data_IF_517848220098
#
_entry.id   IF_517848220098
#
_cell.length_a   1.000
_cell.length_b   1.000
_cell.length_c   1.000
_cell.angle_alpha   90.00
_cell.angle_beta   90.00
_cell.angle_gamma   90.00
#
_symmetry.space_group_name_H-M   'P 1'
#
loop_
_entity.id
_entity.type
_entity.pdbx_description
1 polymer ?
#
# COMPACT_ATOMS: atom_id res chain seq x y z
N UNK A 1 17.20 9.48 30.22
CA UNK A 1 17.18 8.43 29.51
C UNK A 1 16.02 7.84 29.67
N UNK A 2 15.02 8.43 28.68
CA UNK A 2 13.31 7.33 27.86
C UNK A 2 13.99 5.86 27.71
N UNK A 3 13.62 5.07 28.56
CA UNK A 3 13.56 3.47 27.88
C UNK A 3 12.41 3.59 26.97
N UNK A 4 12.46 4.23 25.70
CA UNK A 4 11.49 3.96 24.87
C UNK A 4 12.03 2.54 24.29
N UNK A 5 11.03 2.06 23.97
CA UNK A 5 10.64 0.30 23.64
C UNK A 5 10.93 1.32 21.84
N UNK A 6 11.82 0.17 21.00
CA UNK A 6 12.21 0.86 20.04
C UNK A 6 11.02 0.23 19.20
N UNK A 7 9.99 1.12 18.87
CA UNK A 7 8.61 0.72 18.57
C UNK A 7 8.02 2.06 17.86
N UNK A 8 7.22 1.84 16.44
CA UNK A 8 6.68 2.17 16.13
C UNK A 8 5.29 1.67 15.09
N UNK A 9 4.60 2.57 14.54
CA UNK A 9 3.57 1.92 13.72
C UNK A 9 3.40 2.38 12.63
N UNK A 10 3.18 1.08 11.51
CA UNK A 10 2.99 1.47 10.06
C UNK A 10 1.60 1.65 9.91
N UNK A 11 0.57 2.91 9.41
CA UNK A 11 -0.55 2.70 9.28
C UNK A 11 -1.10 2.84 7.83
N UNK A 12 -1.60 2.20 7.03
CA UNK A 12 -2.15 2.31 5.45
C UNK A 12 -3.67 2.26 5.18
N UNK A 13 -4.34 2.77 5.09
CA UNK A 13 -5.63 3.00 4.75
C UNK A 13 -6.18 3.62 3.48
N UNK A 14 -7.39 3.77 2.93
CA UNK A 14 -7.96 4.53 1.80
C UNK A 14 -9.19 5.37 2.47
N UNK A 15 -9.13 5.62 3.70
CA UNK A 15 -10.31 6.79 4.11
C UNK A 15 -9.76 8.09 4.13
N UNK A 16 -10.71 8.80 3.09
CA UNK A 16 -10.22 10.16 3.04
C UNK A 16 -10.19 11.04 3.69
N UNK A 17 -9.03 11.55 4.25
CA UNK A 17 -8.90 12.94 5.13
C UNK A 17 -8.52 12.62 6.37
N UNK A 18 -8.65 11.11 6.44
CA UNK A 18 -8.39 10.26 7.81
C UNK A 18 -6.91 10.26 8.01
N UNK A 19 -6.41 10.02 8.79
CA UNK A 19 -6.93 11.05 10.24
C UNK A 19 -6.61 12.63 9.78
N UNK A 20 -7.68 13.50 10.61
CA UNK A 20 -7.00 15.02 10.01
C UNK A 20 -5.64 15.29 10.65
N UNK A 21 -5.17 15.94 10.03
CA UNK A 21 -3.38 16.25 10.89
C UNK A 21 -3.86 17.03 11.60
N UNK A 22 -3.10 17.40 12.97
CA UNK A 22 -3.17 18.26 14.17
C UNK A 22 -4.23 17.65 14.89
N UNK A 23 -5.13 16.66 14.37
CA UNK A 23 -6.38 16.95 15.36
C UNK A 23 -6.52 15.37 16.05
N UNK A 24 -7.09 15.53 17.30
CA UNK A 24 -7.62 14.28 17.89
C UNK A 24 -8.24 13.33 16.99
N UNK A 25 -8.72 11.64 17.29
CA UNK A 25 -9.07 10.61 16.64
C UNK A 25 -10.55 11.24 16.24
N UNK A 26 -10.76 11.52 15.25
CA UNK A 26 -12.05 11.73 14.60
C UNK A 26 -12.12 11.06 12.98
N UNK A 27 -12.97 10.42 12.99
CA UNK A 27 -14.07 9.78 11.88
C UNK A 27 -14.86 10.40 10.92
N UNK A 28 -14.63 10.31 10.25
CA UNK A 28 -15.43 10.99 8.78
C UNK A 28 -16.84 10.26 8.87
N UNK A 29 -17.38 10.82 9.24
CA UNK A 29 -19.38 10.24 9.32
C UNK A 29 -19.61 9.98 8.02
N UNK A 30 -19.46 10.78 6.65
CA UNK A 30 -19.40 10.17 5.64
C UNK A 30 -19.15 9.06 4.64
N UNK A 31 -17.90 8.97 5.45
CA UNK A 31 -17.19 7.64 4.94
C UNK A 31 -17.83 6.21 5.42
N UNK A 32 -18.69 6.49 6.30
CA UNK A 32 -19.71 5.20 7.24
C UNK A 32 -19.72 4.31 5.99
N UNK A 33 -20.80 4.98 4.69
CA UNK A 33 -21.32 4.01 3.11
C UNK A 33 -20.39 3.51 2.59
N UNK A 34 -19.24 3.60 2.90
CA UNK A 34 -17.71 3.65 1.84
C UNK A 34 -17.28 1.97 2.20
N UNK A 35 -16.52 0.97 1.31
CA UNK A 35 -15.61 0.08 1.91
C UNK A 35 -14.71 0.78 1.87
N UNK A 36 -13.51 0.76 3.28
CA UNK A 36 -12.32 0.36 3.34
C UNK A 36 -11.63 -0.05 4.00
N UNK A 37 -9.86 -0.25 3.82
CA UNK A 37 -9.65 -0.93 3.99
C UNK A 37 -8.64 -0.08 5.28
N UNK A 38 -7.78 -0.31 6.24
CA UNK A 38 -7.22 -0.15 7.06
C UNK A 38 -6.23 -1.75 7.73
N UNK A 39 -4.89 -0.95 7.21
CA UNK A 39 -3.44 -2.26 7.64
C UNK A 39 -3.15 -1.35 8.79
N UNK A 40 -2.74 -2.04 10.49
CA UNK A 40 -2.07 -1.26 11.00
C UNK A 40 -0.94 -2.39 11.34
N UNK A 41 0.49 -2.13 11.58
CA UNK A 41 1.48 -2.97 11.93
C UNK A 41 2.49 -2.32 12.58
N UNK A 42 2.77 -2.87 14.03
CA UNK A 42 3.45 -2.68 14.90
C UNK A 42 4.85 -3.36 14.27
N UNK A 43 6.18 -1.97 13.94
CA UNK A 43 7.62 -2.24 13.79
C UNK A 43 8.65 -1.70 14.64
N UNK A 44 9.71 -2.20 14.23
CA UNK A 44 10.84 -1.29 15.12
C UNK A 44 11.20 0.49 14.46
N UNK A 45 11.66 1.09 15.28
CA UNK A 45 11.50 2.72 14.43
C UNK A 45 13.32 2.04 13.80
N UNK A 46 13.81 1.55 13.54
CA UNK A 46 14.80 1.00 12.68
C UNK A 46 14.59 0.82 11.09
N UNK A 47 13.08 0.29 10.78
CA UNK A 47 12.50 -0.14 9.64
C UNK A 47 11.93 0.97 8.92
N UNK A 48 11.89 2.32 9.88
CA UNK A 48 11.10 3.64 8.74
C UNK A 48 11.90 3.79 8.00
N UNK A 49 13.09 3.82 7.92
CA UNK A 49 13.82 4.21 6.40
C UNK A 49 14.12 3.42 5.18
N UNK A 50 13.25 2.03 5.65
CA UNK A 50 13.35 1.29 4.87
C UNK A 50 11.61 1.64 3.79
N UNK A 51 10.52 1.80 4.80
CA UNK A 51 9.30 2.39 4.56
C UNK A 51 9.68 3.68 3.26
N UNK A 52 9.82 4.86 3.88
CA UNK A 52 11.03 5.57 3.69
C UNK A 52 11.00 5.74 1.79
N UNK A 53 12.22 4.92 1.81
CA UNK A 53 12.95 4.67 0.59
C UNK A 53 11.97 4.37 -0.53
N UNK A 54 11.07 3.90 -0.01
CA UNK A 54 9.58 3.27 -1.03
C UNK A 54 8.78 4.05 -1.00
N UNK A 55 8.34 4.95 -0.08
CA UNK A 55 7.48 6.35 -0.35
C UNK A 55 8.23 6.74 -1.16
N UNK A 56 9.09 7.37 -0.78
CA UNK A 56 10.16 8.72 -1.98
C UNK A 56 9.33 8.27 -3.51
N UNK A 57 9.53 7.39 -3.33
CA UNK A 57 9.30 7.00 -4.96
C UNK A 57 7.93 7.49 -5.38
N UNK A 58 6.62 7.24 -4.25
CA UNK A 58 5.52 7.21 -4.78
C UNK A 58 5.00 8.98 -4.48
N UNK A 59 5.55 9.67 -4.33
CA UNK A 59 6.11 11.44 -4.24
C UNK A 59 5.16 11.34 -3.19
N UNK A 60 4.52 11.06 -1.97
CA UNK A 60 3.24 11.14 -1.55
C UNK A 60 3.47 12.79 -0.83
N UNK A 61 2.30 13.60 -0.62
CA UNK A 61 1.88 14.96 -0.24
C UNK A 61 2.04 14.33 1.35
N UNK A 62 2.86 14.87 2.10
CA UNK A 62 3.38 14.60 3.33
C UNK A 62 2.48 16.08 4.26
N UNK A 63 1.41 15.64 4.67
CA UNK A 63 0.56 17.30 5.19
C UNK A 63 0.65 17.34 6.96
N UNK A 64 1.90 16.30 7.69
CA UNK A 64 2.06 16.75 9.21
C UNK A 64 3.45 15.79 9.48
N UNK A 65 4.25 16.35 10.05
CA UNK A 65 5.60 15.48 10.19
C UNK A 65 6.02 16.33 12.20
N UNK A 66 6.19 15.70 12.66
CA UNK A 66 6.56 16.33 13.99
C UNK A 66 7.34 15.03 14.45
N UNK A 67 8.10 14.63 13.95
CA UNK A 67 9.68 13.48 14.13
C UNK A 67 10.51 14.30 14.72
N UNK A 68 11.26 14.00 15.64
CA UNK A 68 12.66 14.74 16.15
C UNK A 68 13.97 14.30 14.97
N UNK A 69 14.18 15.42 14.41
CA UNK A 69 15.51 15.62 13.85
C UNK A 69 16.63 14.38 14.33
N UNK A 70 16.91 14.42 15.70
CA UNK A 70 17.39 13.68 16.52
C UNK A 70 17.41 12.17 16.42
N UNK A 71 15.66 11.63 16.04
CA UNK A 71 15.78 10.26 15.53
C UNK A 71 16.01 10.26 14.40
N UNK A 72 15.69 10.56 13.67
CA UNK A 72 15.89 10.72 11.90
C UNK A 72 16.95 11.16 11.59
N UNK A 73 18.29 11.40 12.36
CA UNK A 73 19.38 11.77 11.85
C UNK A 73 20.13 10.43 11.11
N UNK A 74 19.54 9.06 11.69
CA UNK A 74 20.52 8.04 10.95
C UNK A 74 19.64 7.18 10.11
N UNK A 75 18.14 8.68 9.13
CA UNK A 75 17.52 8.24 8.29
C UNK A 75 17.65 8.81 7.24
N UNK A 76 18.51 8.05 6.32
CA UNK A 76 18.76 9.14 4.79
C UNK A 76 17.43 9.44 3.84
N UNK A 77 16.71 8.81 3.72
CA UNK A 77 15.45 8.19 2.93
C UNK A 77 14.55 8.71 3.89
N UNK A 78 14.22 8.72 5.10
CA UNK A 78 13.07 9.69 5.61
C UNK A 78 13.39 11.11 5.30
N UNK A 79 14.68 11.70 5.38
CA UNK A 79 14.70 13.15 5.64
C UNK A 79 15.22 13.53 4.11
N UNK A 80 15.45 12.41 3.31
CA UNK A 80 14.92 13.34 1.88
C UNK A 80 13.26 13.11 1.36
N UNK A 81 12.27 12.42 1.88
CA UNK A 81 11.10 12.62 1.85
C UNK A 81 10.21 13.53 2.84
N UNK A 82 10.85 14.21 3.71
CA UNK A 82 10.79 14.98 5.00
C UNK A 82 10.75 16.29 4.00
N UNK A 83 11.75 16.76 3.37
CA UNK A 83 12.11 17.71 2.40
C UNK A 83 11.61 17.48 1.58
N UNK A 84 10.68 17.05 0.98
CA UNK A 84 9.58 16.93 -0.53
C UNK A 84 10.89 16.45 -1.47
N UNK A 85 11.92 15.94 -1.47
CA UNK A 85 13.16 15.44 -2.48
C UNK A 85 12.50 14.57 -3.52
N UNK A 86 12.47 14.29 -4.60
CA UNK A 86 12.06 13.58 -6.02
C UNK A 86 12.92 12.82 -5.60
N UNK A 87 12.74 11.51 -5.87
CA UNK A 87 14.35 10.99 -7.17
C UNK A 87 14.21 11.12 -8.78
N UNK A 88 15.42 11.76 -9.37
CA UNK A 88 15.53 12.16 -10.43
C UNK A 88 16.00 11.11 -11.29
N UNK A 89 17.06 10.35 -10.64
CA UNK A 89 17.69 9.25 -11.48
C UNK A 89 17.17 7.95 -10.66
N UNK A 90 17.38 6.84 -11.95
CA UNK A 90 16.97 5.25 -11.86
C UNK A 90 17.52 4.76 -10.80
N UNK A 91 17.18 3.65 -10.12
CA UNK A 91 15.52 3.24 -10.54
C UNK A 91 14.46 3.65 -10.00
N UNK A 92 13.70 3.56 -10.67
CA UNK A 92 12.54 4.01 -10.51
C UNK A 92 11.43 3.50 -10.22
N UNK A 93 12.07 2.31 -9.60
CA UNK A 93 11.13 1.22 -8.82
C UNK A 93 11.82 1.05 -7.60
N UNK A 94 10.85 0.54 -6.80
CA UNK A 94 11.96 -0.28 -5.01
C UNK A 94 11.02 -1.16 -4.60
N UNK A 95 11.94 -2.13 -4.15
CA UNK A 95 11.63 -3.46 -3.43
C UNK A 95 12.21 -3.01 -2.40
N UNK A 96 11.23 -2.95 -1.18
CA UNK A 96 11.59 -3.60 0.25
C UNK A 96 10.92 -4.39 1.55
N UNK A 97 11.33 -4.80 2.13
CA UNK A 97 11.38 -5.67 2.78
C UNK A 97 11.11 -5.05 4.51
N UNK A 98 10.12 -5.65 4.92
CA UNK A 98 10.18 -4.81 6.87
C UNK A 98 9.33 -6.27 7.26
N UNK A 99 9.33 -6.14 8.60
CA UNK A 99 8.92 -7.41 9.59
C UNK A 99 8.39 -6.46 10.50
N UNK A 100 6.83 -7.31 11.26
CA UNK A 100 6.27 -6.71 11.88
C UNK A 100 6.90 -6.84 13.54
N UNK A 101 7.19 -6.30 14.36
CA UNK A 101 7.47 -6.44 15.48
C UNK A 101 6.83 -7.81 16.62
N UNK A 102 7.16 -8.74 16.34
CA UNK A 102 6.94 -9.66 17.17
C UNK A 102 7.82 -10.59 16.93
N UNK A 103 8.66 -11.37 18.53
CA UNK A 103 9.76 -11.86 18.76
C UNK A 103 9.87 -13.39 18.73
N UNK A 104 8.32 -13.98 18.36
CA UNK A 104 8.15 -15.25 18.05
C UNK A 104 7.85 -15.68 16.55
N UNK A 105 7.06 -14.90 16.15
CA UNK A 105 6.54 -15.02 14.91
C UNK A 105 6.37 -13.60 14.05
N UNK A 106 7.35 -13.21 13.60
CA UNK A 106 7.56 -11.84 12.18
C UNK A 106 6.66 -12.34 11.28
N UNK A 107 5.64 -11.61 10.92
CA UNK A 107 5.32 -11.35 9.20
C UNK A 107 6.26 -10.58 8.59
N UNK A 108 6.58 -11.08 7.64
CA UNK A 108 7.48 -9.94 6.32
C UNK A 108 6.33 -9.39 5.67
N UNK A 109 6.38 -8.21 5.52
CA UNK A 109 5.78 -7.33 4.64
C UNK A 109 6.59 -6.86 3.37
N UNK A 110 6.24 -7.07 2.21
CA UNK A 110 6.95 -6.83 0.95
C UNK A 110 6.17 -5.57 0.25
N UNK A 111 7.12 -4.00 0.32
CA UNK A 111 6.72 -3.13 -0.15
C UNK A 111 7.30 -3.06 -1.60
N UNK A 112 6.14 -2.80 -2.49
CA UNK A 112 6.39 -2.52 -3.86
C UNK A 112 6.17 -1.25 -5.26
N UNK A 113 6.84 -0.26 -5.07
CA UNK A 113 6.64 1.11 -5.05
C UNK A 113 7.43 1.05 -6.52
N UNK A 114 6.80 2.02 -7.34
CA UNK A 114 7.00 2.57 -8.81
C UNK A 114 7.21 4.45 -8.58
N UNK A 115 7.64 5.12 -9.47
CA UNK A 115 7.85 6.37 -10.14
C UNK A 115 6.12 6.86 -10.84
N UNK A 116 5.85 7.87 -10.75
CA UNK A 116 4.51 8.02 -11.60
C UNK A 116 4.88 7.76 -13.24
N UNK A 117 6.24 8.20 -13.55
CA UNK A 117 6.82 8.07 -14.61
C UNK A 117 7.35 6.70 -14.89
N UNK A 118 7.30 5.94 -14.33
CA UNK A 118 7.58 4.35 -14.55
C UNK A 118 6.41 3.53 -15.68
N UNK A 119 6.87 3.50 -17.09
CA UNK A 119 5.91 2.23 -17.25
C UNK A 119 5.19 1.12 -16.58
N UNK A 120 5.88 0.66 -15.47
CA UNK A 120 5.87 -0.39 -15.33
C UNK A 120 3.92 -0.54 -14.79
N UNK A 121 3.51 -1.65 -15.35
CA UNK A 121 2.24 -2.08 -14.75
C UNK A 121 2.11 -2.78 -13.38
N UNK A 122 2.21 -2.64 -12.67
CA UNK A 122 1.96 -2.95 -10.92
C UNK A 122 1.31 -4.44 -10.94
N UNK A 123 0.93 -4.52 -11.40
CA UNK A 123 -0.36 -5.99 -11.20
C UNK A 123 0.44 -7.06 -11.73
N UNK A 124 0.32 -6.83 -13.30
CA UNK A 124 1.22 -7.64 -14.11
C UNK A 124 2.77 -7.86 -14.00
N UNK A 125 3.29 -6.73 -13.63
CA UNK A 125 4.78 -6.60 -14.51
C UNK A 125 5.42 -6.84 -12.56
N UNK A 126 4.60 -6.51 -11.79
CA UNK A 126 5.51 -6.70 -10.25
C UNK A 126 4.52 -7.66 -9.65
N UNK A 127 3.80 -7.45 -9.24
CA UNK A 127 2.77 -8.56 -8.44
C UNK A 127 2.53 -10.06 -8.68
N UNK A 128 2.43 -10.49 -9.68
CA UNK A 128 2.61 -11.47 -10.92
C UNK A 128 3.91 -11.86 -11.01
N UNK A 129 4.70 -11.52 -11.13
CA UNK A 129 6.13 -11.79 -11.57
C UNK A 129 6.89 -11.85 -10.41
N UNK A 130 6.38 -11.59 -9.45
CA UNK A 130 6.95 -11.54 -8.12
C UNK A 130 6.78 -12.95 -7.42
N UNK A 131 5.04 -13.00 -7.14
CA UNK A 131 4.86 -13.93 -6.63
C UNK A 131 4.34 -15.32 -7.79
N UNK A 132 4.95 -15.08 -8.61
CA UNK A 132 4.76 -16.15 -9.63
C UNK A 132 3.16 -17.17 -9.57
N UNK A 133 2.23 -16.33 -9.17
CA UNK A 133 0.86 -16.78 -9.00
C UNK A 133 -0.42 -16.22 -9.62
N UNK A 134 -1.08 -16.74 -9.85
CA UNK A 134 -2.15 -15.94 -9.76
C UNK A 134 -3.18 -15.21 -9.08
N UNK A 135 -3.56 -14.23 -9.48
CA UNK A 135 -4.32 -13.44 -8.38
C UNK A 135 -5.67 -13.15 -8.69
N UNK A 136 -6.17 -12.57 -8.00
CA UNK A 136 -7.93 -12.33 -7.84
C UNK A 136 -7.66 -11.20 -7.36
N UNK A 137 -8.27 -9.87 -8.09
CA UNK A 137 -8.22 -8.47 -8.18
C UNK A 137 -9.19 -7.65 -7.73
N UNK A 138 -9.33 -7.33 -6.99
CA UNK A 138 -11.09 -6.16 -6.01
C UNK A 138 -10.51 -5.02 -6.88
N UNK A 139 -10.65 -4.67 -7.58
CA UNK A 139 -10.46 -2.45 -7.96
C UNK A 139 -11.90 -2.38 -8.82
N UNK A 140 -11.60 -0.89 -8.50
CA UNK A 140 -12.56 -0.27 -9.52
C UNK A 140 -11.92 -0.52 -10.86
N UNK A 141 -12.79 -0.29 -12.10
CA UNK A 141 -12.34 -0.75 -13.39
C UNK A 141 -13.01 0.00 -14.18
N UNK A 142 -12.03 0.27 -16.18
CA UNK A 142 -13.06 0.72 -16.73
C UNK A 142 -14.03 -0.17 -17.34
N UNK A 143 -14.51 0.02 -18.41
CA UNK A 143 -15.42 -0.85 -19.21
C UNK A 143 -14.23 -1.46 -20.69
N UNK A 144 -13.07 -1.40 -20.15
CA UNK A 144 -12.31 -2.02 -20.90
C UNK A 144 -11.70 -3.51 -20.23
N UNK A 145 -11.55 -3.44 -18.78
CA UNK A 145 -11.31 -4.23 -18.20
C UNK A 145 -12.12 -5.85 -18.51
N UNK A 146 -12.06 -6.78 -18.73
CA UNK A 146 -12.71 -7.82 -18.99
C UNK A 146 -12.75 -8.80 -18.47
N UNK A 147 -14.07 -9.40 -17.67
CA UNK A 147 -13.34 -10.53 -16.15
C UNK A 147 -12.54 -11.84 -16.43
N UNK A 148 -12.54 -12.18 -18.10
CA UNK A 148 -12.02 -12.97 -18.32
C UNK A 148 -10.76 -12.70 -19.84
N UNK A 149 -9.59 -12.53 -18.63
CA UNK A 149 -8.53 -11.89 -19.51
C UNK A 149 -7.66 -12.80 -20.31
N UNK A 150 -8.34 -13.71 -21.79
CA UNK A 150 -7.58 -14.37 -22.56
C UNK A 150 -5.90 -13.55 -22.98
N UNK A 151 -5.16 -14.63 -22.58
CA UNK A 151 -3.92 -14.16 -23.46
C UNK A 151 -2.78 -13.93 -22.34
N UNK A 152 -2.33 -12.73 -22.70
CA UNK A 152 -1.05 -12.29 -21.51
C UNK A 152 -1.50 -11.88 -20.06
N UNK A 153 -2.49 -11.81 -19.51
CA UNK A 153 -3.11 -11.47 -18.57
C UNK A 153 -3.98 -13.01 -17.30
N UNK A 154 -3.49 -13.95 -18.13
CA UNK A 154 -4.06 -15.64 -17.80
C UNK A 154 -3.57 -15.70 -16.28
N UNK A 155 -3.03 -15.04 -15.54
CA UNK A 155 -2.92 -14.58 -14.16
C UNK A 155 -3.54 -13.84 -13.05
N UNK A 156 -3.97 -12.85 -13.53
CA UNK A 156 -4.61 -12.07 -13.02
C UNK A 156 -6.36 -12.05 -13.45
N UNK A 157 -7.27 -12.60 -12.43
CA UNK A 157 -8.58 -12.95 -12.80
C UNK A 157 -9.27 -11.76 -11.60
N UNK A 158 -9.96 -11.12 -12.26
CA UNK A 158 -11.11 -9.58 -11.61
C UNK A 158 -12.03 -10.81 -10.73
N UNK A 159 -12.28 -9.71 -9.45
CA UNK A 159 -13.44 -10.61 -8.41
C UNK A 159 -14.74 -9.92 -9.17
N UNK A 160 -15.61 -10.84 -9.33
CA UNK A 160 -16.86 -10.05 -9.89
C UNK A 160 -17.51 -9.32 -9.01
N UNK A 161 -18.50 -8.26 -9.30
CA UNK A 161 -19.13 -7.19 -8.15
C UNK A 161 -20.36 -7.77 -8.41
N UNK A 162 -21.17 -7.76 -7.89
CA UNK A 162 -20.88 -8.05 -6.13
C UNK A 162 -20.65 -9.20 -5.21
N UNK A 163 -19.74 -8.79 -4.38
CA UNK A 163 -19.06 -9.83 -4.12
C UNK A 163 -19.13 -9.87 -2.46
N UNK A 164 -19.22 -11.30 -1.85
CA UNK A 164 -19.54 -11.48 -0.58
C UNK A 164 -18.04 -11.32 0.39
N UNK A 165 -17.83 -10.29 1.60
CA UNK A 165 -16.40 -10.78 2.29
C UNK A 165 -16.99 -11.01 3.55
N UNK A 166 -17.04 -11.95 4.23
CA UNK A 166 -17.35 -12.43 5.44
C UNK A 166 -19.21 -12.12 6.03
N UNK A 167 -19.23 -12.85 4.95
CA UNK A 167 -20.96 -12.17 4.41
C UNK A 167 -21.76 -11.34 4.43
N UNK A 168 -20.67 -10.23 4.15
CA UNK A 168 -21.36 -8.65 3.58
C UNK A 168 -21.19 -8.60 2.37
N UNK A 169 -22.58 -8.17 2.09
CA UNK A 169 -22.39 -7.76 0.33
C UNK A 169 -21.54 -6.59 -0.01
N UNK A 170 -21.00 -6.20 -0.72
CA UNK A 170 -19.74 -5.12 -1.05
C UNK A 170 -19.81 -5.28 -2.75
N UNK A 171 -20.10 -3.60 -3.31
CA UNK A 171 -19.96 -3.75 -4.99
C UNK A 171 -18.97 -2.62 -5.05
N UNK A 172 -18.46 -2.29 -5.88
CA UNK A 172 -17.63 -1.47 -6.58
C UNK A 172 -17.49 -0.04 -6.71
N UNK A 173 -18.96 0.12 -6.71
CA UNK A 173 -19.49 1.46 -6.54
C UNK A 173 -19.75 2.15 -5.36
N UNK A 174 -19.57 1.50 -3.84
CA UNK A 174 -19.56 1.46 -2.64
C UNK A 174 -18.22 1.71 -2.50
N UNK A 175 -17.54 0.54 -2.80
CA UNK A 175 -15.91 0.19 -2.30
C UNK A 175 -14.95 0.88 -2.67
N UNK A 176 -13.93 1.42 -2.30
CA UNK A 176 -12.98 2.35 -2.79
C UNK A 176 -11.71 1.69 -2.96
N UNK A 177 -11.44 0.31 -2.24
CA UNK A 177 -10.47 -0.29 -2.14
C UNK A 177 -9.87 -0.51 -2.98
N UNK A 178 -8.61 -1.00 -3.11
CA UNK A 178 -8.12 -1.42 -4.47
C UNK A 178 -7.15 -3.05 -3.68
N UNK A 179 -7.48 -4.27 -3.76
CA UNK A 179 -6.53 -4.93 -3.43
C UNK A 179 -6.13 -6.48 -4.10
N UNK A 180 -5.50 -7.35 -3.97
CA UNK A 180 -5.52 -8.66 -4.73
C UNK A 180 -5.14 -9.45 -3.33
N UNK A 181 -5.25 -11.06 -3.82
CA UNK A 181 -4.76 -11.87 -3.14
C UNK A 181 -4.68 -13.23 -3.80
N UNK A 182 -3.27 -13.98 -3.28
CA UNK A 182 -2.95 -15.32 -4.54
C UNK A 182 -4.27 -16.21 -4.30
N UNK A 183 -3.81 -16.64 -5.55
CA UNK A 183 -4.91 -17.91 -5.63
C UNK A 183 -3.93 -19.15 -6.56
N UNK A 184 -3.42 -20.00 -5.46
CA UNK A 184 -3.78 -20.60 -4.37
C UNK A 184 -2.66 -19.79 -3.38
N UNK A 185 -3.08 -19.40 -2.41
CA UNK A 185 -2.07 -19.03 -1.10
C UNK A 185 -2.61 -18.45 -0.10
N UNK A 186 -1.95 -17.32 0.91
CA UNK A 186 -2.46 -16.79 1.92
C UNK A 186 -1.85 -15.24 1.43
N UNK A 187 -1.49 -14.77 0.40
CA UNK A 187 -0.85 -13.52 0.15
C UNK A 187 -1.87 -12.60 0.21
N UNK A 188 -1.71 -11.04 0.65
CA UNK A 188 -2.94 -10.18 0.58
C UNK A 188 -1.94 -8.70 0.43
N UNK A 189 -2.17 -8.24 -0.73
CA UNK A 189 -2.03 -7.24 -1.24
C UNK A 189 -2.75 -5.86 -1.32
N UNK A 190 -2.56 -4.94 -0.63
CA UNK A 190 -2.79 -3.57 -0.18
C UNK A 190 -2.20 -3.01 -1.67
N UNK A 191 -2.75 -2.07 -2.46
CA UNK A 191 -2.34 -1.22 -3.56
C UNK A 191 -3.11 0.05 -3.92
N UNK A 192 -2.00 0.49 -3.64
CA UNK A 192 -2.42 2.55 -3.77
C UNK A 192 -3.18 2.79 -4.96
N UNK A 193 -2.95 2.36 -6.26
CA UNK A 193 -4.22 2.65 -7.13
C UNK A 193 -5.23 2.03 -8.12
N UNK A 194 -5.69 1.89 -8.52
CA UNK A 194 -6.55 0.97 -9.23
C UNK A 194 -6.21 0.09 -10.81
N UNK A 195 -6.51 -1.18 -10.50
CA UNK A 195 -6.38 -1.88 -11.80
C UNK A 195 -6.54 -0.97 -13.35
N UNK A 196 -6.06 -0.41 -14.29
CA UNK A 196 -6.80 0.01 -15.19
C UNK A 196 -5.32 -0.57 -16.08
N UNK A 197 -6.50 -1.01 -17.69
CA UNK A 197 -5.75 -0.91 -18.78
C UNK A 197 -4.72 0.07 -19.02
N UNK A 198 -3.62 0.64 -18.83
CA UNK A 198 -2.47 1.81 -19.63
C UNK A 198 -2.57 1.74 -20.75
N UNK A 199 -3.63 2.57 -21.82
CA UNK A 199 -3.99 2.65 -23.16
C UNK A 199 -2.41 2.59 -24.20
#
# INVERSE_FOLDING_TARGET
LSTTTDSAAWIVHTVPGFPAAKTGYSWPVAENARGHLLICLTISESQINAIAASLLLVQPLIHYNDIPKTETAGMPYFNKLAEGKIPTLPPFTSRQTIHTQNGATPVAVHIYSKSESSKYEIYKKVIVKVLKKTIKVWSRRDSKLKGDCRGSQRHIRLIKSPAAINGHNTNLEADITNWAVSDPGNIFCHIDKPYFVSL
#
